data_IF_817580481460
#
_entry.id   IF_817580481460
#
_cell.length_a   1.000
_cell.length_b   1.000
_cell.length_c   1.000
_cell.angle_alpha   90.00
_cell.angle_beta   90.00
_cell.angle_gamma   90.00
#
_symmetry.space_group_name_H-M   'P 1'
#
loop_
_entity.id
_entity.type
_entity.pdbx_description
1 polymer ?
#
# COMPACT_ATOMS: atom_id res chain seq x y z
N UNK A 1 -8.56 -3.74 -18.86
CA UNK A 1 -8.57 -2.12 -18.01
C UNK A 1 -7.28 -2.85 -17.03
N UNK A 2 -6.52 -2.14 -17.10
CA UNK A 2 -5.22 -1.82 -15.95
C UNK A 2 -5.90 -1.44 -14.51
N UNK A 3 -5.32 -1.69 -13.25
CA UNK A 3 -5.69 -1.32 -12.56
C UNK A 3 -4.30 -1.60 -11.81
N UNK A 4 -4.45 -0.87 -10.30
CA UNK A 4 -4.18 -1.04 -9.41
C UNK A 4 -4.57 -1.76 -7.93
N UNK A 5 -4.83 -2.45 -7.54
CA UNK A 5 -5.32 -2.57 -6.44
C UNK A 5 -4.45 -3.28 -5.65
N UNK A 6 -3.64 -4.24 -5.77
CA UNK A 6 -2.76 -5.04 -5.24
C UNK A 6 -1.21 -4.56 -5.26
N UNK A 7 -0.29 -4.52 -4.80
CA UNK A 7 1.13 -4.55 -5.44
C UNK A 7 1.50 -5.53 -6.32
N UNK A 8 0.93 -6.64 -6.45
CA UNK A 8 1.36 -7.83 -7.26
C UNK A 8 0.61 -7.54 -8.51
N UNK A 9 -0.46 -6.69 -8.77
CA UNK A 9 -0.83 -6.42 -10.04
C UNK A 9 0.43 -5.67 -11.34
N UNK A 10 1.49 -5.09 -10.68
CA UNK A 10 2.37 -5.15 -11.76
C UNK A 10 3.40 -6.04 -11.47
N UNK A 11 4.13 -6.13 -12.77
CA UNK A 11 5.10 -7.11 -12.34
C UNK A 11 6.25 -6.35 -12.23
N UNK A 12 7.32 -6.96 -12.05
CA UNK A 12 8.71 -6.11 -11.12
C UNK A 12 9.27 -5.33 -12.35
N UNK A 13 9.63 -5.70 -14.14
CA UNK A 13 9.66 -4.64 -14.59
C UNK A 13 8.74 -3.41 -14.97
N UNK A 14 7.52 -4.22 -14.68
CA UNK A 14 6.35 -2.61 -15.02
C UNK A 14 6.60 -1.60 -13.65
N UNK A 15 6.97 -2.94 -12.00
CA UNK A 15 7.38 -1.45 -11.31
C UNK A 15 8.52 -0.73 -11.10
N UNK A 16 9.34 -1.40 -11.92
CA UNK A 16 11.06 -0.73 -12.23
C UNK A 16 10.80 0.05 -13.10
N UNK A 17 9.77 0.36 -14.34
CA UNK A 17 9.70 1.32 -15.07
C UNK A 17 8.77 2.51 -14.85
N UNK A 18 7.42 2.20 -13.55
CA UNK A 18 7.19 3.26 -13.30
C UNK A 18 8.10 4.14 -12.03
N UNK A 19 9.00 3.27 -11.36
CA UNK A 19 9.85 4.08 -10.26
C UNK A 19 11.07 5.03 -11.63
N UNK A 20 11.89 4.06 -12.45
CA UNK A 20 12.46 5.13 -13.53
C UNK A 20 11.66 6.21 -14.04
N UNK A 21 10.28 6.03 -14.03
CA UNK A 21 9.71 7.36 -14.63
C UNK A 21 9.04 8.59 -13.78
N UNK A 22 9.06 7.85 -12.53
CA UNK A 22 8.89 8.70 -11.24
C UNK A 22 10.44 9.43 -11.40
N UNK A 23 11.23 8.93 -11.35
CA UNK A 23 12.92 9.53 -11.69
C UNK A 23 13.37 10.49 -12.91
N UNK A 24 12.27 9.96 -13.52
CA UNK A 24 12.73 10.90 -14.82
C UNK A 24 11.50 12.14 -14.83
N UNK A 25 11.12 12.17 -14.52
CA UNK A 25 9.51 13.17 -13.88
C UNK A 25 10.67 14.32 -12.37
N UNK A 26 11.39 13.89 -11.86
CA UNK A 26 11.76 14.88 -10.62
C UNK A 26 12.24 15.35 -11.90
N UNK A 27 13.64 14.85 -12.01
CA UNK A 27 14.55 15.47 -13.18
C UNK A 27 14.07 16.64 -14.17
N UNK A 28 13.31 15.91 -14.97
CA UNK A 28 12.44 16.81 -16.09
C UNK A 28 10.60 17.15 -15.58
N UNK A 29 10.35 17.95 -14.72
CA UNK A 29 9.06 18.59 -14.57
C UNK A 29 8.55 18.99 -15.59
N UNK A 30 9.01 19.97 -16.19
CA UNK A 30 8.57 20.85 -17.48
C UNK A 30 7.70 19.68 -18.38
N UNK A 31 8.63 18.66 -18.60
CA UNK A 31 8.14 17.96 -19.82
C UNK A 31 7.11 17.26 -19.58
N UNK A 32 6.41 17.13 -18.60
CA UNK A 32 5.60 16.26 -17.82
C UNK A 32 4.16 17.30 -17.61
N UNK A 33 4.37 18.32 -17.35
CA UNK A 33 3.48 19.66 -17.11
C UNK A 33 1.81 19.70 -17.57
N UNK A 34 2.45 19.16 -18.62
CA UNK A 34 0.93 18.62 -19.83
C UNK A 34 0.70 17.33 -19.95
N UNK A 35 1.48 16.47 -19.09
CA UNK A 35 1.26 15.22 -20.17
C UNK A 35 -0.10 14.19 -19.52
N UNK A 36 -1.30 14.88 -18.68
CA UNK A 36 -2.44 14.74 -18.38
C UNK A 36 -3.85 16.18 -18.61
N UNK A 37 -3.38 16.75 -19.87
CA UNK A 37 -3.92 17.57 -20.07
C UNK A 37 -5.55 17.37 -20.45
N UNK A 38 -6.38 17.83 -20.16
CA UNK A 38 -8.02 17.61 -20.63
C UNK A 38 -7.91 16.34 -19.99
N UNK A 39 -7.29 15.47 -19.08
CA UNK A 39 -7.67 14.03 -17.94
C UNK A 39 -8.56 14.59 -16.73
N UNK A 40 -9.28 13.86 -16.07
CA UNK A 40 -9.75 14.01 -15.10
C UNK A 40 -9.95 13.12 -14.21
N UNK A 41 -8.84 13.06 -12.88
CA UNK A 41 -8.99 12.50 -11.45
C UNK A 41 -9.86 11.95 -10.72
N UNK A 42 -11.10 11.12 -10.65
CA UNK A 42 -11.63 11.29 -9.41
C UNK A 42 -10.79 10.59 -8.08
N UNK A 43 -11.12 11.43 -6.88
CA UNK A 43 -10.53 10.65 -5.85
C UNK A 43 -11.26 10.87 -4.83
N UNK A 44 -11.72 9.37 -4.75
CA UNK A 44 -13.27 8.98 -3.59
C UNK A 44 -12.55 8.62 -2.80
N UNK A 45 -12.43 9.40 -1.13
CA UNK A 45 -12.06 8.87 -0.32
C UNK A 45 -13.49 8.79 0.77
N UNK A 46 -13.88 7.65 1.13
CA UNK A 46 -14.23 7.11 2.03
C UNK A 46 -13.63 7.27 3.50
N UNK A 47 -12.50 7.20 3.72
CA UNK A 47 -11.98 7.14 4.88
C UNK A 47 -11.04 8.38 4.45
N UNK A 48 -10.89 9.54 5.88
CA UNK A 48 -9.90 10.34 5.86
C UNK A 48 -8.64 10.03 5.63
N UNK A 49 -7.89 11.22 4.86
CA UNK A 49 -6.69 10.71 4.59
C UNK A 49 -6.06 11.92 3.95
N UNK A 50 -5.32 12.97 4.71
CA UNK A 50 -5.11 14.34 4.53
C UNK A 50 -3.95 13.96 3.13
N UNK A 51 -3.02 13.24 3.91
CA UNK A 51 -1.66 13.10 2.90
C UNK A 51 -1.92 12.37 1.59
N UNK A 52 -2.53 11.25 1.37
CA UNK A 52 -2.79 10.49 0.24
C UNK A 52 -3.56 10.98 -0.23
N UNK A 53 -4.75 12.01 -0.19
CA UNK A 53 -5.52 12.87 -1.26
C UNK A 53 -4.77 14.32 -1.60
N UNK A 54 -3.94 14.58 -0.65
CA UNK A 54 -2.96 16.10 -1.12
C UNK A 54 -2.01 15.35 -2.38
N UNK A 55 -1.27 14.24 -2.11
CA UNK A 55 -0.59 13.45 -2.75
C UNK A 55 -0.97 13.47 -4.68
N UNK A 56 -2.27 12.79 -4.33
CA UNK A 56 -2.81 12.51 -5.98
C UNK A 56 -3.14 13.61 -6.59
N UNK A 57 -4.08 14.64 -5.73
CA UNK A 57 -4.36 16.05 -5.97
C UNK A 57 -3.18 16.57 -6.92
N UNK A 58 -2.16 16.72 -5.91
CA UNK A 58 -0.94 17.70 -6.51
C UNK A 58 -0.49 16.98 -7.50
N UNK A 59 -0.52 15.38 -7.60
CA UNK A 59 0.37 14.49 -8.88
C UNK A 59 -0.51 15.03 -10.43
N UNK A 60 -2.08 15.16 -9.73
CA UNK A 60 -2.76 14.84 -11.42
C UNK A 60 -2.46 16.52 -11.43
N UNK A 61 -2.89 17.39 -10.60
CA UNK A 61 -2.21 18.92 -11.25
C UNK A 61 -0.89 19.59 -11.69
N UNK A 62 0.72 18.52 -11.42
CA UNK A 62 1.04 18.99 -11.81
C UNK A 62 1.49 18.04 -13.06
N UNK A 63 0.70 17.02 -13.86
CA UNK A 63 0.21 16.85 -14.85
C UNK A 63 -0.16 17.55 -15.75
N UNK A 64 -0.65 18.32 -15.64
CA UNK A 64 -1.88 19.58 -16.27
C UNK A 64 -3.24 19.01 -16.47
N UNK A 65 -3.84 17.90 -15.57
CA UNK A 65 -4.77 16.94 -15.50
C UNK A 65 -5.71 18.31 -14.25
N UNK A 66 -6.83 17.66 -14.09
CA UNK A 66 -7.89 18.49 -13.05
C UNK A 66 -8.10 17.32 -12.32
N UNK A 67 -8.82 17.47 -11.12
CA UNK A 67 -9.37 16.89 -10.10
C UNK A 67 -10.77 16.94 -9.55
N UNK A 68 -11.52 15.96 -8.91
CA UNK A 68 -12.81 16.43 -8.93
C UNK A 68 -12.83 14.79 -7.73
N UNK A 69 -13.78 14.99 -6.77
CA UNK A 69 -14.35 13.67 -5.84
C UNK A 69 -14.96 14.26 -4.82
N UNK A 70 -14.57 13.59 -3.88
CA UNK A 70 -15.08 14.01 -2.11
C UNK A 70 -14.02 13.09 -1.33
N UNK A 71 -13.89 13.69 -0.10
CA UNK A 71 -13.18 13.57 1.30
C UNK A 71 -13.64 13.09 2.17
N UNK A 72 -14.85 13.05 2.57
CA UNK A 72 -15.53 12.01 3.00
C UNK A 72 -16.83 11.49 2.63
N UNK A 73 -17.18 10.38 3.26
CA UNK A 73 -18.64 9.59 2.85
C UNK A 73 -19.94 10.05 2.73
N UNK A 74 -19.71 10.38 3.97
CA UNK A 74 -21.10 11.34 4.45
C UNK A 74 -21.58 12.74 3.32
N UNK A 75 -20.79 13.58 2.69
CA UNK A 75 -21.13 14.42 1.91
C UNK A 75 -21.44 14.46 0.14
N UNK A 76 -21.19 12.61 0.05
CA UNK A 76 -22.07 11.84 -1.33
C UNK A 76 -23.27 11.18 -1.12
N UNK A 77 -23.12 10.46 -1.89
CA UNK A 77 -24.71 10.09 -2.21
C UNK A 77 -24.43 8.24 -1.73
N UNK A 78 -23.22 8.12 -0.95
CA UNK A 78 -22.84 6.87 -0.28
C UNK A 78 -23.92 6.97 0.64
N UNK A 79 -23.82 8.45 1.64
CA UNK A 79 -25.20 8.55 3.26
C UNK A 79 -26.16 8.09 2.48
N UNK A 80 -26.69 8.32 1.33
CA UNK A 80 -28.31 7.66 1.38
C UNK A 80 -28.33 6.04 0.70
N UNK A 81 -26.73 5.18 0.86
CA UNK A 81 -26.96 4.05 0.70
C UNK A 81 -26.34 3.35 -0.74
N UNK A 82 -26.13 4.51 -1.40
CA UNK A 82 -25.10 3.84 -2.77
C UNK A 82 -24.15 2.99 -2.80
N UNK A 83 -24.12 2.19 -3.21
CA UNK A 83 -23.09 1.01 -3.11
C UNK A 83 -21.76 1.46 -4.20
N UNK A 84 -20.55 0.47 -3.64
CA UNK A 84 -19.50 1.18 -5.26
C UNK A 84 -19.41 1.06 -6.17
N UNK A 85 -19.81 -0.48 -6.50
CA UNK A 85 -20.39 -0.28 -7.75
C UNK A 85 -21.22 0.77 -8.35
N UNK A 86 -22.28 1.17 -8.31
CA UNK A 86 -23.41 2.10 -8.74
C UNK A 86 -22.24 3.95 -8.78
N UNK A 87 -21.61 3.95 -7.40
CA UNK A 87 -20.46 5.50 -7.35
C UNK A 87 -20.25 5.41 -8.67
N UNK A 88 -19.01 3.85 -8.93
CA UNK A 88 -17.61 4.29 -9.93
C UNK A 88 -18.43 4.43 -11.54
N UNK A 89 -19.26 3.02 -11.71
CA UNK A 89 -20.37 3.81 -12.71
C UNK A 89 -20.60 5.16 -13.28
N UNK A 90 -21.09 6.08 -12.03
CA UNK A 90 -21.37 7.06 -12.26
C UNK A 90 -20.32 8.00 -12.40
N UNK A 91 -19.35 8.07 -11.56
CA UNK A 91 -17.77 8.16 -11.86
C UNK A 91 -17.10 8.36 -13.30
N UNK A 92 -17.34 7.33 -13.38
CA UNK A 92 -16.54 7.00 -14.68
C UNK A 92 -17.14 8.07 -16.22
N UNK A 93 -18.29 8.57 -16.13
CA UNK A 93 -19.33 9.39 -16.48
C UNK A 93 -17.94 10.76 -16.13
N UNK A 94 -17.72 11.38 -15.60
CA UNK A 94 -17.04 12.54 -15.32
C UNK A 94 -15.87 12.49 -14.66
N UNK A 95 -14.90 11.32 -15.26
CA UNK A 95 -13.26 10.68 -14.58
C UNK A 95 -12.55 10.02 -15.50
N UNK A 96 -11.34 9.89 -16.23
CA UNK A 96 -10.72 9.30 -16.27
C UNK A 96 -9.58 7.95 -15.70
N UNK A 97 -9.79 8.86 -14.88
CA UNK A 97 -9.03 7.54 -13.95
C UNK A 97 -9.64 7.60 -12.17
N UNK A 98 -9.77 6.58 -11.42
CA UNK A 98 -9.83 6.84 -10.30
C UNK A 98 -8.86 6.58 -9.37
N UNK A 99 -8.89 7.66 -8.20
CA UNK A 99 -7.98 7.19 -6.77
C UNK A 99 -9.22 6.78 -6.20
N UNK A 100 -9.46 5.37 -5.20
CA UNK A 100 -10.12 5.36 -4.15
C UNK A 100 -9.38 4.76 -2.99
N UNK A 101 -9.98 5.65 -1.65
CA UNK A 101 -9.79 5.14 -0.24
C UNK A 101 -10.83 4.97 0.61
N UNK A 102 -10.92 3.40 1.10
CA UNK A 102 -12.04 2.85 1.26
C UNK A 102 -11.50 2.40 3.11
N UNK A 103 -13.04 2.35 3.74
CA UNK A 103 -12.97 1.82 5.01
C UNK A 103 -13.38 0.33 4.78
N UNK A 104 -13.79 0.00 4.04
CA UNK A 104 -13.98 -1.62 4.10
C UNK A 104 -12.90 -2.38 3.04
N UNK A 105 -12.24 -3.30 3.42
CA UNK A 105 -11.40 -3.70 2.90
C UNK A 105 -11.93 -4.47 1.38
N UNK A 106 -11.12 -4.45 0.51
CA UNK A 106 -11.83 -4.78 -1.07
C UNK A 106 -12.80 -4.07 -1.60
N UNK A 107 -13.11 -2.87 -1.52
CA UNK A 107 -13.66 -1.76 -1.99
C UNK A 107 -13.28 -1.41 -3.11
N UNK A 108 -11.99 -1.11 -3.41
CA UNK A 108 -10.97 -1.03 -4.58
C UNK A 108 -11.17 -2.02 -5.62
N UNK A 109 -11.41 -3.41 -5.19
CA UNK A 109 -11.05 -4.53 -6.46
C UNK A 109 -13.29 -4.48 -6.86
N UNK A 110 -14.08 -4.40 -6.01
CA UNK A 110 -15.18 -4.31 -6.32
C UNK A 110 -14.71 -2.85 -7.28
N UNK A 111 -14.31 -1.76 -7.31
CA UNK A 111 -14.54 -0.88 -8.16
C UNK A 111 -13.84 -0.85 -9.54
N UNK A 112 -12.83 -1.38 -9.26
CA UNK A 112 -11.90 -2.07 -10.66
C UNK A 112 -13.37 -3.08 -11.46
N UNK A 113 -14.15 -3.78 -11.28
CA UNK A 113 -14.99 -4.88 -11.68
C UNK A 113 -15.94 -3.92 -12.42
N UNK A 114 -15.92 -2.78 -12.10
CA UNK A 114 -17.67 -2.00 -12.39
C UNK A 114 -17.18 -0.73 -13.30
N UNK A 115 -15.71 0.10 -12.61
CA UNK A 115 -15.86 1.44 -13.32
C UNK A 115 -15.46 1.30 -14.65
N UNK A 116 -14.78 0.22 -15.78
CA UNK A 116 -14.18 0.65 -16.68
C UNK A 116 -13.55 2.04 -17.02
N UNK A 117 -13.13 2.55 -16.13
CA UNK A 117 -11.69 3.65 -16.57
C UNK A 117 -10.63 3.01 -15.30
N UNK A 118 -9.39 3.11 -15.40
CA UNK A 118 -8.67 2.40 -14.22
C UNK A 118 -8.82 3.06 -12.63
N UNK A 119 -8.37 1.68 -11.91
CA UNK A 119 -8.70 2.35 -10.09
C UNK A 119 -7.25 2.38 -9.79
N UNK A 120 -7.20 3.10 -8.96
CA UNK A 120 -6.27 3.05 -7.82
C UNK A 120 -6.61 2.50 -6.39
N UNK A 121 -6.11 1.54 -5.76
CA UNK A 121 -6.60 1.29 -4.44
C UNK A 121 -5.15 2.27 -3.44
N UNK A 122 -6.23 3.17 -3.35
CA UNK A 122 -4.98 4.45 -2.07
C UNK A 122 -5.50 3.91 -0.79
N UNK A 123 -5.45 2.77 -0.68
CA UNK A 123 -5.70 2.30 0.66
C UNK A 123 -7.38 1.32 0.97
N UNK A 124 -7.47 0.26 1.46
CA UNK A 124 -8.36 -0.18 1.88
C UNK A 124 -8.53 -1.05 2.83
N UNK A 125 -9.11 -0.49 4.34
CA UNK A 125 -8.91 -0.88 5.70
C UNK A 125 -7.73 -1.56 6.35
N UNK A 126 -7.43 -2.81 6.31
CA UNK A 126 -6.00 -3.05 6.70
C UNK A 126 -5.57 -3.96 5.66
N UNK A 127 -5.92 -4.51 4.28
CA UNK A 127 -5.82 -4.91 3.47
C UNK A 127 -4.40 -4.83 2.81
N UNK A 128 -4.78 -3.47 1.92
CA UNK A 128 -3.67 -2.98 0.96
C UNK A 128 -3.20 -1.25 0.98
N UNK A 129 -1.96 -1.20 0.78
CA UNK A 129 -1.91 0.29 0.13
C UNK A 129 -0.87 0.27 -1.14
N UNK A 130 -1.35 -0.39 -2.06
CA UNK A 130 0.13 -0.31 -3.26
C UNK A 130 0.85 0.63 -3.47
N UNK A 131 0.18 1.72 -3.28
CA UNK A 131 0.68 2.79 -3.67
C UNK A 131 1.77 3.66 -2.60
N UNK A 132 1.86 3.32 -1.50
CA UNK A 132 2.63 3.56 -0.19
C UNK A 132 3.90 2.87 -0.86
N UNK A 133 3.43 1.38 -1.34
CA UNK A 133 4.27 0.49 -1.81
C UNK A 133 5.66 1.10 -3.09
N UNK A 134 5.08 1.80 -4.21
CA UNK A 134 5.33 2.34 -4.83
C UNK A 134 5.74 3.36 -3.96
N UNK A 135 6.16 4.52 -3.27
CA UNK A 135 6.43 5.28 -2.43
C UNK A 135 8.00 4.56 -1.92
N UNK A 136 7.65 3.86 -1.11
CA UNK A 136 8.60 3.03 -0.26
C UNK A 136 9.91 2.89 -1.31
N UNK A 137 9.65 1.49 -2.59
CA UNK A 137 10.64 1.34 -3.27
C UNK A 137 11.13 2.58 -4.45
N UNK A 138 10.58 3.72 -4.75
CA UNK A 138 11.14 4.77 -5.15
C UNK A 138 11.74 5.58 -4.15
N UNK A 139 11.78 5.44 -3.20
CA UNK A 139 12.39 5.81 -1.67
C UNK A 139 13.79 5.20 -1.75
N UNK A 140 13.51 3.64 -1.65
CA UNK A 140 14.69 2.92 -1.86
C UNK A 140 15.39 2.97 -3.02
N UNK A 141 15.13 3.26 -3.53
CA UNK A 141 15.70 3.34 -5.24
C UNK A 141 16.39 4.53 -5.09
N UNK A 142 16.25 5.67 -4.80
CA UNK A 142 16.54 7.01 -4.27
C UNK A 142 18.34 6.96 -3.56
N UNK A 143 17.40 6.32 -2.51
CA UNK A 143 18.49 5.94 -1.25
C UNK A 143 19.99 4.84 -1.33
N UNK A 144 19.04 3.60 -1.92
CA UNK A 144 19.89 2.71 -1.94
C UNK A 144 20.59 2.30 -3.51
N UNK A 145 19.95 3.09 -4.28
CA UNK A 145 20.31 2.46 -5.74
C UNK A 145 19.71 1.49 -6.13
N UNK A 146 19.30 -0.08 -5.55
CA UNK A 146 19.08 -0.81 -5.83
C UNK A 146 18.15 -1.52 -5.20
N UNK A 147 17.54 -2.68 -5.35
CA UNK A 147 16.11 -3.42 -4.81
C UNK A 147 16.42 -4.84 -4.11
N UNK A 148 17.71 -5.13 -4.59
CA UNK A 148 18.03 -7.06 -4.43
C UNK A 148 19.60 -5.99 -3.49
N UNK A 149 20.14 -7.76 -2.76
CA UNK A 149 20.52 -7.83 -1.34
C UNK A 149 20.77 -7.22 -0.64
N UNK A 150 19.43 -6.49 -0.18
CA UNK A 150 19.22 -5.76 1.22
C UNK A 150 18.82 -6.65 2.29
N UNK A 151 19.09 -6.04 3.66
CA UNK A 151 18.55 -6.29 5.06
C UNK A 151 17.04 -5.08 5.48
N UNK A 152 15.86 -5.60 5.53
CA UNK A 152 15.04 -4.40 6.37
C UNK A 152 14.36 -4.65 7.25
N UNK A 153 14.22 -4.32 8.69
CA UNK A 153 13.69 -4.21 9.56
C UNK A 153 12.58 -3.60 9.54
N UNK A 154 11.62 -4.30 9.60
CA UNK A 154 10.30 -3.91 9.78
C UNK A 154 10.02 -3.98 11.67
N UNK A 155 9.80 -3.11 12.04
CA UNK A 155 9.45 -2.70 13.16
C UNK A 155 8.46 -1.45 13.73
N UNK A 156 7.43 -2.31 14.63
CA UNK A 156 6.38 -1.95 15.56
C UNK A 156 4.84 -2.93 15.03
N UNK A 157 3.94 -2.32 14.79
CA UNK A 157 2.62 -3.37 14.42
C UNK A 157 2.36 -3.74 13.29
N UNK A 158 3.13 -5.07 13.20
CA UNK A 158 3.27 -5.82 12.01
C UNK A 158 1.79 -6.53 11.29
N UNK A 159 0.91 -6.79 12.40
CA UNK A 159 -0.47 -7.43 12.49
C UNK A 159 -1.15 -6.54 12.35
N UNK A 160 -1.29 -5.11 11.72
CA UNK A 160 -2.59 -4.48 11.12
C UNK A 160 -1.56 -3.88 9.73
N UNK A 161 -0.30 -3.72 9.72
CA UNK A 161 0.31 -3.21 9.34
C UNK A 161 0.17 -3.09 7.57
N UNK A 162 -0.59 -2.45 6.70
CA UNK A 162 -0.99 -2.80 5.65
C UNK A 162 -0.04 -2.54 4.88
N UNK A 163 0.72 -1.37 5.13
CA UNK A 163 1.87 -1.22 4.49
C UNK A 163 3.63 -1.93 4.52
N UNK A 164 3.24 -2.61 5.76
CA UNK A 164 4.59 -3.58 5.79
C UNK A 164 3.87 -4.92 5.02
N UNK A 165 2.80 -5.06 4.63
CA UNK A 165 2.04 -6.43 4.15
C UNK A 165 2.86 -6.03 2.97
N UNK A 166 2.31 -4.73 1.98
CA UNK A 166 2.63 -4.96 1.26
C UNK A 166 4.01 -4.83 0.72
N UNK A 167 4.75 -4.31 1.28
CA UNK A 167 6.20 -3.63 1.15
C UNK A 167 6.67 -5.23 1.09
N UNK A 168 6.57 -6.24 2.20
CA UNK A 168 6.75 -7.47 2.08
C UNK A 168 6.51 -8.00 0.54
N UNK A 169 5.66 -8.27 0.11
CA UNK A 169 5.05 -8.93 -1.04
C UNK A 169 5.36 -8.03 -2.24
N UNK A 170 5.96 -6.90 -2.43
CA UNK A 170 6.39 -6.22 -3.35
C UNK A 170 8.01 -7.06 -3.20
N UNK A 171 8.93 -6.81 -2.24
CA UNK A 171 9.93 -7.23 -1.93
C UNK A 171 10.51 -8.60 -1.91
N UNK A 172 9.83 -9.62 -1.96
CA UNK A 172 9.56 -10.92 -1.90
C UNK A 172 9.95 -11.30 -3.67
N UNK A 173 9.60 -10.24 -4.50
CA UNK A 173 10.35 -10.70 -6.01
C UNK A 173 11.38 -10.27 -6.38
N UNK A 174 12.11 -9.60 -5.75
CA UNK A 174 13.40 -9.44 -5.38
C UNK A 174 14.31 -10.45 -4.96
N UNK A 175 15.56 -10.38 -5.32
CA UNK A 175 16.54 -11.55 -4.58
C UNK A 175 17.32 -10.93 -3.70
N UNK A 176 17.70 -12.14 -2.78
CA UNK A 176 18.68 -11.85 -1.61
C UNK A 176 17.90 -10.84 -0.61
N UNK A 177 16.54 -11.07 -0.06
CA UNK A 177 15.98 -9.48 0.52
C UNK A 177 16.24 -11.00 2.07
N UNK A 178 16.31 -9.97 2.91
CA UNK A 178 16.43 -10.38 3.86
C UNK A 178 15.47 -9.24 4.74
N UNK A 179 14.76 -9.81 5.61
CA UNK A 179 13.85 -9.57 6.50
C UNK A 179 13.45 -10.29 7.94
N UNK A 180 13.70 -8.63 8.75
CA UNK A 180 13.79 -9.04 10.05
C UNK A 180 12.82 -8.26 10.78
N UNK A 181 12.00 -9.49 11.01
CA UNK A 181 10.18 -9.08 12.01
C UNK A 181 10.55 -7.92 13.01
N UNK A 182 10.25 -7.41 13.65
CA UNK A 182 10.65 -6.61 14.88
C UNK A 182 8.84 -5.93 15.74
N UNK A 183 8.59 -7.02 16.41
CA UNK A 183 7.53 -6.90 16.82
C UNK A 183 7.09 -7.94 18.21
N UNK A 184 6.83 -7.26 19.52
CA UNK A 184 6.20 -7.97 20.29
C UNK A 184 5.00 -9.02 19.98
N UNK A 185 5.07 -10.11 20.64
CA UNK A 185 4.33 -10.93 20.31
C UNK A 185 2.72 -11.02 19.69
N UNK A 186 1.99 -10.14 20.57
CA UNK A 186 0.95 -9.52 19.98
C UNK A 186 0.82 -9.03 18.60
N UNK A 187 1.57 -8.11 18.32
CA UNK A 187 1.62 -7.43 17.02
C UNK A 187 2.57 -8.42 15.69
N UNK A 188 2.55 -9.31 16.03
CA UNK A 188 3.55 -10.22 15.43
C UNK A 188 2.82 -10.04 13.68
N UNK A 189 3.58 -10.81 12.87
CA UNK A 189 2.95 -10.76 10.94
C UNK A 189 2.41 -12.01 11.00
N UNK A 190 1.08 -11.51 10.43
CA UNK A 190 -0.04 -12.70 10.56
C UNK A 190 0.71 -14.49 9.70
N UNK A 191 0.42 -15.46 10.78
CA UNK A 191 1.09 -16.84 10.47
C UNK A 191 0.87 -16.68 8.81
N UNK A 192 -0.74 -16.75 8.48
CA UNK A 192 -0.40 -17.32 7.10
C UNK A 192 0.45 -16.27 5.66
N UNK A 193 1.03 -14.86 6.13
CA UNK A 193 1.92 -14.39 5.27
C UNK A 193 3.50 -15.37 6.01
N UNK A 194 3.65 -15.28 7.10
CA UNK A 194 5.01 -15.62 7.32
C UNK A 194 4.95 -17.18 6.45
N UNK A 195 3.80 -18.02 6.69
CA UNK A 195 3.77 -19.23 5.38
C UNK A 195 4.19 -19.06 4.22
N UNK A 196 3.34 -18.08 3.63
CA UNK A 196 3.84 -17.42 1.92
C UNK A 196 5.34 -16.93 2.10
N UNK A 197 5.83 -16.06 2.85
CA UNK A 197 7.10 -15.62 3.19
C UNK A 197 8.22 -17.79 3.14
N UNK A 198 7.81 -17.85 4.18
CA UNK A 198 8.39 -19.13 3.95
C UNK A 198 8.62 -20.19 2.73
N UNK A 199 7.70 -19.79 2.08
CA UNK A 199 7.72 -20.21 0.88
C UNK A 199 8.14 -20.29 -0.26
N UNK A 200 9.05 -18.44 -0.17
CA UNK A 200 9.90 -18.40 -1.36
C UNK A 200 10.69 -18.39 -0.76
N UNK A 201 11.45 -18.82 -2.09
CA UNK A 201 13.08 -18.86 -1.88
C UNK A 201 14.04 -17.81 -2.23
N UNK A 202 13.51 -16.69 -2.65
CA UNK A 202 14.15 -15.90 -2.56
C UNK A 202 14.60 -14.12 -1.27
N UNK A 203 13.44 -14.95 -0.51
CA UNK A 203 13.51 -14.58 0.29
C UNK A 203 13.38 -14.79 2.14
N UNK A 204 14.92 -14.16 2.80
CA UNK A 204 15.06 -14.94 3.98
C UNK A 204 14.58 -14.01 5.27
N UNK A 205 14.11 -14.97 6.54
CA UNK A 205 13.26 -13.95 7.12
C UNK A 205 13.34 -14.18 8.65
N UNK A 206 13.62 -13.81 9.97
CA UNK A 206 13.59 -13.69 11.12
C UNK A 206 13.11 -12.96 12.20
N UNK A 207 12.05 -13.73 13.06
CA UNK A 207 11.25 -12.43 14.04
C UNK A 207 12.20 -12.10 15.22
N UNK A 208 12.40 -11.03 16.13
CA UNK A 208 12.83 -10.47 16.79
C UNK A 208 12.26 -9.57 17.76
N UNK A 209 12.21 -9.49 18.87
CA UNK A 209 11.77 -8.41 19.59
C UNK A 209 12.05 -7.42 19.80
N UNK A 210 12.94 -6.85 19.77
CA UNK A 210 14.26 -5.81 19.67
C UNK A 210 15.04 -5.16 18.78
N UNK A 211 14.78 -3.86 18.58
CA UNK A 211 14.90 -3.22 17.51
C UNK A 211 17.12 -3.38 17.77
N UNK A 212 17.38 -3.32 18.76
CA UNK A 212 18.67 -2.54 19.03
C UNK A 212 19.83 -4.21 18.49
N UNK A 213 18.90 -5.43 19.10
CA UNK A 213 19.82 -6.25 18.84
C UNK A 213 20.13 -6.67 16.67
N UNK A 214 19.07 -6.18 15.92
CA UNK A 214 19.68 -6.13 14.69
C UNK A 214 20.19 -5.26 14.16
N UNK A 215 19.98 -3.63 14.99
CA UNK A 215 20.19 -2.67 14.31
C UNK A 215 21.59 -2.68 13.39
N UNK A 216 22.74 -2.95 13.78
CA UNK A 216 23.65 -2.94 12.96
C UNK A 216 24.02 -4.16 11.59
N UNK A 217 22.88 -4.50 11.42
CA UNK A 217 22.44 -5.83 10.15
C UNK A 217 22.20 -4.95 8.97
N UNK A 218 20.81 -3.97 9.62
CA UNK A 218 20.19 -3.56 8.97
C UNK A 218 20.13 -2.46 7.61
N UNK A 219 20.05 -2.46 6.38
CA UNK A 219 20.38 -1.39 5.54
C UNK A 219 19.15 -0.16 5.45
N UNK A 220 17.97 -1.01 5.95
CA UNK A 220 16.38 0.02 6.22
C UNK A 220 16.07 -0.55 7.34
N UNK A 221 15.54 0.76 7.83
CA UNK A 221 14.41 0.63 9.32
C UNK A 221 13.58 1.30 8.58
N UNK A 222 12.19 0.19 8.41
CA UNK A 222 10.97 0.41 8.44
C UNK A 222 9.63 0.81 9.80
N UNK A 223 9.84 1.94 10.22
CA UNK A 223 8.81 1.88 11.62
C UNK A 223 7.53 2.10 11.22
N UNK A 224 6.37 1.67 12.12
CA UNK A 224 4.81 2.02 12.04
C UNK A 224 4.65 2.09 13.31
N UNK A 225 3.78 2.99 13.55
CA UNK A 225 3.23 3.30 14.91
C UNK A 225 1.70 2.04 15.32
N UNK A 226 2.05 2.11 16.47
CA UNK A 226 0.91 0.59 16.50
C UNK A 226 -0.35 1.59 16.40
N UNK A 227 -1.40 1.06 15.70
CA UNK A 227 -2.73 2.06 15.08
C UNK A 227 -3.79 1.46 16.68
N UNK A 228 -3.76 2.38 17.41
CA UNK A 228 -5.12 2.40 18.35
C UNK A 228 -5.94 1.74 18.09
N UNK A 229 -7.11 2.05 16.50
CA UNK A 229 -7.89 2.22 16.55
C UNK A 229 -8.45 0.92 15.84
N UNK A 230 -7.55 0.18 15.83
CA UNK A 230 -7.41 -1.52 15.61
C UNK A 230 -7.83 -2.66 16.61
N UNK A 231 -6.94 -1.82 17.85
CA UNK A 231 -7.15 -2.75 18.88
C UNK A 231 -9.18 -2.96 19.47
N UNK A 232 -9.30 -4.08 19.94
CA UNK A 232 -10.55 -3.99 20.49
C UNK A 232 -10.81 -3.91 21.87
N UNK A 233 -9.48 -4.04 22.20
CA UNK A 233 -9.13 -3.69 23.80
C UNK A 233 -8.26 -2.52 24.17
N UNK A 234 -8.53 -1.92 25.33
CA UNK A 234 -7.79 -0.34 25.49
C UNK A 234 -6.43 -1.18 25.92
N UNK A 235 -5.99 -2.22 27.61
CA UNK A 235 -5.51 -2.35 27.94
C UNK A 235 -4.37 -3.35 27.66
N UNK A 236 -4.72 -3.89 26.29
CA UNK A 236 -4.05 -4.62 24.50
C UNK A 236 -3.17 -3.40 24.49
N UNK A 237 -3.76 -2.73 23.81
CA UNK A 237 -2.66 -1.49 23.19
C UNK A 237 -2.07 -0.58 24.31
N UNK A 238 -2.37 -0.62 25.49
CA UNK A 238 -1.59 0.18 26.70
C UNK A 238 -0.45 -0.76 27.04
N UNK A 239 -0.53 -1.86 26.96
CA UNK A 239 0.55 -2.70 26.53
C UNK A 239 1.69 -2.29 25.69
N UNK A 240 1.09 -2.05 24.22
CA UNK A 240 1.95 -2.05 23.56
C UNK A 240 2.51 -1.12 22.77
N UNK A 241 1.86 0.31 23.01
CA UNK A 241 1.99 1.57 22.77
C UNK A 241 3.22 2.08 22.72
N UNK A 242 4.23 1.54 23.73
CA UNK A 242 5.31 2.04 23.62
C UNK A 242 6.12 1.07 23.51
N UNK A 243 6.35 -0.17 23.19
CA UNK A 243 6.91 -1.07 22.72
C UNK A 243 8.21 -0.52 22.13
N UNK A 244 7.67 0.45 20.73
CA UNK A 244 9.34 0.49 20.11
C UNK A 244 9.36 2.16 19.83
N UNK A 245 10.19 3.12 20.44
CA UNK A 245 10.83 4.22 19.88
C UNK A 245 11.85 4.70 19.99
N UNK A 246 11.99 5.07 18.27
CA UNK A 246 13.49 4.91 17.88
C UNK A 246 14.13 6.27 18.23
N UNK A 247 15.15 6.57 18.80
CA UNK A 247 15.64 8.08 19.34
C UNK A 247 17.20 7.65 18.91
N UNK A 248 18.43 8.83 19.00
CA UNK A 248 19.27 8.80 18.39
C UNK A 248 20.58 7.90 18.94
N UNK A 249 19.96 7.63 20.45
CA UNK A 249 21.11 6.53 21.04
C UNK A 249 20.90 5.23 20.66
N UNK A 250 19.88 4.90 19.77
CA UNK A 250 19.18 3.33 19.25
C UNK A 250 20.41 3.01 18.01
N UNK A 251 20.41 4.83 17.43
CA UNK A 251 21.25 4.37 16.13
C UNK A 251 22.85 4.87 16.01
N UNK A 252 23.14 4.94 17.26
CA UNK A 252 24.41 4.57 17.31
C UNK A 252 25.58 3.58 16.77
N UNK A 253 24.70 2.46 17.09
CA UNK A 253 25.39 1.11 16.65
C UNK A 253 24.81 0.86 15.08
N UNK A 254 23.77 1.65 14.27
CA UNK A 254 23.35 1.36 13.20
C UNK A 254 24.55 1.49 11.91
N UNK A 255 24.02 0.82 10.30
CA UNK A 255 25.07 1.21 10.03
C UNK A 255 25.16 2.96 9.40
N UNK A 256 25.93 3.48 8.63
CA UNK A 256 25.90 4.94 8.29
C UNK A 256 25.24 5.24 7.18
N UNK A 257 25.13 3.94 6.48
CA UNK A 257 23.87 3.78 5.35
C UNK A 257 22.67 3.65 5.39
N UNK A 258 22.64 3.25 6.60
CA UNK A 258 21.19 2.59 6.70
C UNK A 258 20.07 4.11 6.67
N UNK A 259 18.60 3.85 6.25
CA UNK A 259 17.86 4.63 5.97
C UNK A 259 16.53 4.00 6.91
N UNK A 260 15.65 5.25 7.05
CA UNK A 260 14.63 5.79 7.74
C UNK A 260 13.64 5.81 7.44
N UNK A 261 12.56 4.36 7.21
CA UNK A 261 11.72 4.59 6.55
C UNK A 261 10.26 5.13 7.79
N UNK A 262 9.42 5.51 6.99
CA UNK A 262 7.91 5.23 8.11
C UNK A 262 7.07 5.94 7.08
N UNK A 263 5.32 5.13 7.10
CA UNK A 263 4.60 5.75 6.22
C UNK A 263 3.70 7.14 6.86
N UNK A 264 4.18 7.23 8.08
CA UNK A 264 3.58 8.73 8.74
C UNK A 264 1.80 8.83 8.85
N UNK A 265 1.11 8.62 9.77
CA UNK A 265 1.59 10.18 10.98
C UNK A 265 2.72 9.11 11.60
N UNK A 266 3.38 9.77 12.43
CA UNK A 266 3.87 9.25 13.63
C UNK A 266 3.63 9.63 14.49
N UNK A 267 3.74 9.24 16.20
CA UNK A 267 3.18 10.11 17.12
C UNK A 267 4.35 9.73 18.15
N UNK A 268 4.94 9.00 18.68
CA UNK A 268 5.86 8.74 19.78
C UNK A 268 7.32 7.50 19.05
N UNK A 269 6.82 7.13 18.49
CA UNK A 269 7.65 5.70 17.80
C UNK A 269 8.92 6.27 17.25
N UNK A 270 9.05 7.65 16.76
CA UNK A 270 10.20 8.39 16.50
C UNK A 270 10.27 9.72 16.70
N UNK A 271 11.31 10.29 17.56
CA UNK A 271 11.49 10.99 18.45
C UNK A 271 11.63 11.66 17.45
N UNK A 272 11.29 13.45 17.75
CA UNK A 272 11.86 14.05 17.59
C UNK A 272 13.79 14.87 17.05
N UNK A 273 14.56 13.98 17.67
CA UNK A 273 15.71 14.65 17.53
C UNK A 273 16.26 13.44 16.33
N UNK A 274 15.31 12.24 15.90
CA UNK A 274 15.90 11.79 14.85
C UNK A 274 15.65 12.28 13.64
N UNK A 275 14.96 13.54 13.46
CA UNK A 275 14.61 14.21 12.20
C UNK A 275 15.88 15.11 11.58
N UNK A 276 17.08 15.38 12.66
CA UNK A 276 17.83 15.30 12.17
C UNK A 276 18.73 14.57 11.44
N UNK A 277 19.15 13.65 11.95
CA UNK A 277 20.08 12.54 11.43
C UNK A 277 19.80 11.97 9.87
N UNK A 278 20.62 12.20 8.90
CA UNK A 278 20.95 12.02 7.60
C UNK A 278 19.86 11.19 7.14
N UNK A 279 20.16 9.81 7.65
CA UNK A 279 19.11 8.55 7.82
C UNK A 279 17.88 8.42 7.94
N UNK A 280 17.34 9.54 8.30
CA UNK A 280 15.77 9.97 8.53
C UNK A 280 15.53 10.40 7.21
N UNK A 281 14.87 9.52 6.18
CA UNK A 281 14.37 8.62 5.11
C UNK A 281 13.25 9.56 4.87
N UNK A 282 11.86 9.60 6.27
CA UNK A 282 10.32 9.48 5.62
C UNK A 282 9.86 10.79 5.48
N UNK A 283 10.65 11.89 5.40
CA UNK A 283 9.73 12.99 4.69
C UNK A 283 10.58 13.43 3.12
N UNK A 284 11.66 12.91 2.65
CA UNK A 284 11.91 12.38 1.14
C UNK A 284 11.15 11.42 0.69
N UNK A 285 10.50 10.38 1.49
CA UNK A 285 9.27 9.11 1.37
C UNK A 285 8.39 10.11 1.09
N UNK A 286 7.69 10.91 1.61
CA UNK A 286 6.35 11.72 1.62
C UNK A 286 6.75 12.54 -0.18
N UNK A 287 7.90 13.09 0.07
CA UNK A 287 8.12 14.10 -1.37
C UNK A 287 7.91 12.92 -2.87
N UNK A 288 8.78 12.20 -2.10
CA UNK A 288 8.78 10.76 -3.63
C UNK A 288 7.45 10.06 -3.62
N UNK A 289 6.68 9.84 -2.94
CA UNK A 289 5.03 9.67 -3.00
C UNK A 289 4.13 10.37 -4.33
N UNK A 290 4.24 11.54 -4.22
CA UNK A 290 4.15 12.61 -5.28
C UNK A 290 4.60 12.15 -6.50
N UNK A 291 6.02 11.85 -6.87
CA UNK A 291 5.98 11.90 -8.15
C UNK A 291 5.71 10.49 -8.39
N UNK A 292 6.08 9.08 -7.21
CA UNK A 292 5.50 8.15 -8.08
C UNK A 292 4.07 8.03 -8.72
N UNK A 293 2.94 8.87 -7.87
CA UNK A 293 1.79 8.44 -8.20
C UNK A 293 1.39 9.32 -9.22
N UNK A 294 2.40 10.35 -10.05
CA UNK A 294 2.88 11.22 -11.09
C UNK A 294 2.58 9.99 -11.82
N UNK A 295 3.69 9.56 -11.91
CA UNK A 295 4.73 8.11 -12.97
C UNK A 295 3.01 7.35 -13.16
N UNK A 296 2.69 6.71 -11.88
CA UNK A 296 1.36 5.57 -11.84
C UNK A 296 0.53 6.11 -12.48
N UNK A 297 -0.52 7.55 -12.58
CA UNK A 297 -1.52 8.15 -12.90
C UNK A 297 -1.19 8.63 -14.44
N UNK A 298 0.02 8.97 -14.80
CA UNK A 298 0.30 9.24 -16.45
C UNK A 298 0.86 7.27 -17.19
N UNK A 299 0.96 6.42 -16.58
CA UNK A 299 1.21 5.08 -16.87
C UNK A 299 -0.41 4.59 -17.00
N UNK A 300 -0.90 4.61 -16.08
CA UNK A 300 -2.23 3.56 -16.25
C UNK A 300 -3.23 4.72 -17.42
N UNK A 301 -3.41 5.77 -17.30
CA UNK A 301 -4.12 6.47 -18.62
C UNK A 301 -3.51 5.85 -20.05
N UNK A 302 -2.06 6.29 -20.07
CA UNK A 302 -1.80 5.89 -21.56
C UNK A 302 -2.00 4.45 -21.61
N UNK A 303 -1.87 3.38 -20.39
CA UNK A 303 -2.27 1.72 -21.03
C UNK A 303 -4.10 2.05 -21.38
N UNK A 304 -4.79 2.57 -20.70
CA UNK A 304 -6.47 2.88 -21.02
C UNK A 304 -5.91 3.54 -22.20
N UNK A 305 -5.67 4.36 -22.95
CA UNK A 305 -5.62 5.09 -24.08
C UNK A 305 -5.19 4.06 -25.15
N UNK A 306 -3.87 2.80 -24.53
CA UNK A 306 -3.59 1.58 -25.78
C UNK A 306 -4.15 0.76 -25.78
N UNK A 307 -5.53 0.73 -25.02
CA UNK A 307 -6.18 -0.52 -24.76
C UNK A 307 -5.48 -1.19 -24.00
N UNK A 308 -4.71 -1.38 -23.73
CA UNK A 308 -3.40 -2.54 -23.25
C UNK A 308 -4.49 -3.41 -22.21
N UNK A 309 -4.43 -4.55 -22.73
CA UNK A 309 -4.55 -5.65 -21.74
C UNK A 309 -4.19 -5.70 -20.34
N UNK A 310 -4.80 -6.20 -19.54
CA UNK A 310 -4.11 -7.04 -18.46
C UNK A 310 -3.30 -7.99 -18.98
N UNK A 311 -2.39 -8.72 -18.67
CA UNK A 311 -1.49 -9.95 -19.27
C UNK A 311 -1.75 -11.07 -18.55
N UNK A 312 -2.52 -10.43 -17.39
CA UNK A 312 -3.07 -11.43 -16.35
C UNK A 312 -3.97 -11.57 -16.15
N UNK A 313 -4.78 -11.07 -16.69
CA UNK A 313 -6.50 -11.12 -16.41
C UNK A 313 -6.86 -12.65 -16.67
N UNK A 314 -7.13 -13.58 -15.48
CA UNK A 314 -7.78 -14.47 -15.34
C UNK A 314 -9.45 -14.52 -15.44
N UNK A 315 -10.11 -15.18 -16.26
CA UNK A 315 -11.38 -15.15 -15.96
C UNK A 315 -11.78 -15.15 -14.39
N UNK A 316 -12.60 -14.72 -13.46
CA UNK A 316 -12.27 -14.41 -12.37
C UNK A 316 -12.35 -15.70 -11.78
N UNK A 317 -13.56 -16.68 -12.52
CA UNK A 317 -13.40 -18.08 -12.49
C UNK A 317 -12.30 -18.99 -12.31
N UNK A 318 -11.31 -18.44 -13.41
CA UNK A 318 -10.00 -19.10 -13.27
C UNK A 318 -9.30 -19.03 -12.38
N UNK A 319 -9.35 -17.92 -11.15
CA UNK A 319 -8.80 -17.11 -10.23
C UNK A 319 -9.13 -17.51 -9.14
N UNK A 320 -10.55 -17.48 -8.51
CA UNK A 320 -11.04 -17.78 -7.82
C UNK A 320 -12.44 -18.80 -7.74
N UNK A 321 -12.80 -19.23 -6.29
CA UNK A 321 -13.95 -20.20 -5.69
C UNK A 321 -15.19 -18.66 -5.92
N UNK A 322 -15.99 -18.73 -6.73
CA UNK A 322 -16.97 -17.73 -6.72
C UNK A 322 -18.11 -18.66 -6.15
N UNK A 323 -18.65 -17.59 -4.59
CA UNK A 323 -19.74 -17.75 -3.87
C UNK A 323 -19.98 -19.04 -3.18
N UNK A 324 -18.96 -19.86 -3.00
CA UNK A 324 -18.99 -20.91 -2.20
C UNK A 324 -18.81 -20.97 -0.37
N UNK A 325 -18.10 -19.71 -0.30
CA UNK A 325 -17.97 -19.67 0.86
C UNK A 325 -18.00 -18.31 1.40
N UNK A 326 -18.17 -18.03 2.86
CA UNK A 326 -18.67 -17.07 3.36
C UNK A 326 -17.04 -16.36 4.32
N UNK A 327 -17.18 -14.86 3.77
CA UNK A 327 -15.78 -13.98 4.91
C UNK A 327 -16.59 -13.59 6.10
N UNK A 328 -15.82 -14.19 7.52
CA UNK A 328 -16.49 -14.25 8.61
C UNK A 328 -15.73 -12.49 8.95
N UNK A 329 -15.12 -11.48 7.91
CA UNK A 329 -14.89 -10.28 8.39
C UNK A 329 -15.91 -9.31 8.12
N UNK A 330 -16.08 -9.16 8.93
CA UNK A 330 -17.43 -7.76 9.14
C UNK A 330 -17.17 -6.51 8.05
N UNK A 331 -15.71 -6.23 8.05
CA UNK A 331 -15.23 -4.76 7.67
C UNK A 331 -14.67 -5.14 6.05
N UNK A 332 -14.70 -6.64 5.35
CA UNK A 332 -14.73 -6.84 4.34
C UNK A 332 -16.17 -6.57 3.57
N UNK A 333 -15.64 -6.01 2.19
CA UNK A 333 -16.85 -5.20 1.59
C UNK A 333 -17.83 -6.57 0.70
N UNK A 334 -17.60 -7.24 0.89
CA UNK A 334 -18.50 -8.79 0.71
C UNK A 334 -19.51 -9.51 1.64
N UNK A 335 -19.28 -9.09 3.02
CA UNK A 335 -19.89 -8.90 4.29
C UNK A 335 -21.29 -7.78 4.21
N UNK A 336 -20.74 -6.68 3.09
CA UNK A 336 -21.74 -5.46 3.66
C UNK A 336 -22.29 -4.65 2.54
N UNK A 337 -21.74 -5.64 1.03
CA UNK A 337 -22.74 -5.35 -0.32
C UNK A 337 -23.50 -6.34 -0.91
N UNK A 338 -23.77 -6.63 -2.06
CA UNK A 338 -24.37 -7.78 -2.74
C UNK A 338 -23.68 -7.84 -4.25
N UNK A 339 -21.92 -8.34 -3.87
CA UNK A 339 -21.09 -8.73 -4.34
C UNK A 339 -20.79 -10.40 -4.08
N UNK A 340 -19.94 -10.46 -6.19
CA UNK A 340 -19.51 -11.90 -5.83
C UNK A 340 -18.56 -11.87 -4.80
N UNK A 341 -18.46 -13.29 -3.77
CA UNK A 341 -17.72 -13.76 -3.16
C UNK A 341 -16.78 -14.88 -3.61
N UNK A 342 -15.72 -13.84 -3.49
CA UNK A 342 -14.38 -14.28 -4.24
C UNK A 342 -13.11 -14.88 -2.99
N UNK A 343 -12.88 -16.13 -3.47
CA UNK A 343 -12.05 -17.09 -2.55
C UNK A 343 -10.92 -17.20 -3.47
N UNK A 344 -9.56 -17.13 -3.24
CA UNK A 344 -8.54 -17.98 -3.64
C UNK A 344 -8.06 -19.45 -2.73
N UNK A 345 -7.65 -20.41 -3.14
CA UNK A 345 -7.05 -21.35 -2.59
C UNK A 345 -5.58 -20.98 -2.10
N UNK A 346 -5.40 -21.78 -1.29
CA UNK A 346 -3.50 -21.41 -0.55
C UNK A 346 -2.92 -23.22 -1.08
N UNK A 347 -1.73 -23.18 -0.79
CA UNK A 347 -1.03 -24.48 -0.71
C UNK A 347 -1.36 -25.20 -0.22
N UNK A 348 -1.75 -24.88 1.07
CA UNK A 348 -2.13 -26.08 2.27
C UNK A 348 -3.58 -26.09 2.41
N UNK A 349 -4.25 -25.74 0.93
CA UNK A 349 -5.53 -25.75 0.81
C UNK A 349 -6.52 -25.03 1.47
N UNK A 350 -6.38 -24.39 2.46
CA UNK A 350 -7.19 -22.94 2.96
C UNK A 350 -7.46 -21.92 2.02
N UNK A 351 -9.00 -21.81 2.09
CA UNK A 351 -9.62 -20.99 1.11
C UNK A 351 -9.64 -19.23 1.85
N UNK A 352 -9.22 -18.30 1.18
CA UNK A 352 -9.26 -16.89 1.82
C UNK A 352 -9.73 -15.98 1.07
N UNK A 353 -10.46 -14.81 1.54
CA UNK A 353 -11.35 -14.00 0.93
C UNK A 353 -10.28 -13.16 0.28
N UNK A 354 -10.54 -13.18 -1.42
CA UNK A 354 -9.91 -12.10 -1.84
C UNK A 354 -9.95 -10.76 -1.82
N UNK A 355 -11.14 -10.20 -1.19
CA UNK A 355 -11.06 -9.05 -0.52
C UNK A 355 -10.26 -8.76 0.36
N UNK A 356 -9.90 -9.24 2.01
CA UNK A 356 -9.51 -9.09 2.75
C UNK A 356 -8.52 -10.03 3.29
N UNK A 357 -8.42 -11.22 2.91
CA UNK A 357 -7.48 -12.06 3.04
C UNK A 357 -8.11 -13.30 4.35
N UNK A 358 -9.14 -12.41 5.04
CA UNK A 358 -9.83 -13.76 5.94
C UNK A 358 -10.19 -15.51 5.68
N UNK A 359 -9.88 -16.33 6.81
CA UNK A 359 -10.14 -18.04 6.44
C UNK A 359 -11.29 -17.99 5.92
N UNK A 360 -11.14 -18.54 4.99
CA UNK A 360 -12.93 -18.43 4.84
C UNK A 360 -13.99 -19.70 6.07
N UNK A 361 -15.41 -19.29 6.24
CA UNK A 361 -15.95 -20.28 7.04
C UNK A 361 -16.83 -21.38 5.87
#
# INVERSE_FOLDING_TARGET
MRHLIDPTDLTVAETEQIVALAEDIIANRAKYSEACRGKKLATLFYEPSTRTRLSFTAAMLELGGQVIGFSDANSSSVSKGETVADTVRVIRCFADIIAMRHFKEGAPLVASQYAGIPVINAGDGSHAHPTQTLTDLLTIKREKGRFDNMTIGFCGDLKFGRTVHSLIKALSRYSNIKVILIAPQELRLPDYMLAEMAENSRLEFREVETMEEVMPELDILYMTRVQKERFLDEEEFDRVKNSFVLNPEKLKTAKEDMIILHPLPRVNEITRAVDNDPRAAYFRQVENGKFVRMALIYTLLRWADENRPFERTPVFSERYVVNEYECPNRRCISATEDVDRLFHRQADGACRCAYCEAKAR
#
